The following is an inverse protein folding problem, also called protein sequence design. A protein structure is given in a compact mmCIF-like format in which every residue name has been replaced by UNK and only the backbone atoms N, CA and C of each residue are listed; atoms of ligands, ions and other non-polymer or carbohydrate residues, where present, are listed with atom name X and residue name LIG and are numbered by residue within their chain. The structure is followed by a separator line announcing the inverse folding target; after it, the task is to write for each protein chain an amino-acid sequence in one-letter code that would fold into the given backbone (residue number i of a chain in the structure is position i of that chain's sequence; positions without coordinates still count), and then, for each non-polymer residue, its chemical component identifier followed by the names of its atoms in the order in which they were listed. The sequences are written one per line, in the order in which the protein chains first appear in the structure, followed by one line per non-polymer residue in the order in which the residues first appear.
data_IF_760637385356
#
_entry.id   IF_760637385356
#
_cell.length_a   1.000
_cell.length_b   1.000
_cell.length_c   1.000
_cell.angle_alpha   90.00
_cell.angle_beta   90.00
_cell.angle_gamma   90.00
#
_symmetry.space_group_name_H-M   'P 1'
#
loop_
_entity.id
_entity.type
_entity.pdbx_description
1 polymer ?
#
# COMPACT_ATOMS: atom_id res chain seq x y z
N UNK A 1 10.16 -5.40 8.06
CA UNK A 1 9.26 -5.72 6.58
C UNK A 1 8.19 -6.94 7.14
N UNK A 2 6.92 -6.50 7.23
CA UNK A 2 6.06 -7.62 7.10
C UNK A 2 5.07 -7.44 5.93
N UNK A 3 5.27 -8.76 5.27
CA UNK A 3 4.01 -9.13 3.96
C UNK A 3 3.20 -9.05 4.26
N UNK A 4 1.91 -8.37 4.17
CA UNK A 4 0.90 -7.77 4.60
C UNK A 4 -0.13 -8.45 3.48
N UNK A 5 -1.10 -8.93 3.96
CA UNK A 5 -2.49 -9.32 3.22
C UNK A 5 -3.42 -7.94 2.77
N UNK A 6 -4.48 -7.75 1.85
CA UNK A 6 -4.29 -6.53 1.58
C UNK A 6 -5.74 -6.54 2.46
N UNK A 7 -6.40 -6.80 3.06
CA UNK A 7 -7.41 -6.45 4.53
C UNK A 7 -6.45 -5.77 5.24
N UNK A 8 -4.98 -6.39 5.51
CA UNK A 8 -4.24 -6.06 6.41
C UNK A 8 -3.16 -4.67 6.42
N UNK A 9 -2.86 -4.43 5.20
CA UNK A 9 -2.42 -3.35 4.11
C UNK A 9 -3.01 -1.79 4.58
N UNK A 10 -4.63 -2.04 4.08
CA UNK A 10 -5.67 -1.35 4.21
C UNK A 10 -5.78 -1.00 5.68
N UNK A 11 -6.10 -2.03 6.85
CA UNK A 11 -6.40 -1.56 8.05
C UNK A 11 -5.15 -0.75 8.73
N UNK A 12 -3.89 -1.47 8.68
CA UNK A 12 -2.38 -0.63 8.64
C UNK A 12 -2.51 0.91 7.82
N UNK A 13 -3.08 1.16 6.67
CA UNK A 13 -2.86 2.32 6.28
C UNK A 13 -3.87 3.47 6.42
N UNK A 14 -5.34 2.90 7.28
CA UNK A 14 -6.22 3.84 7.48
C UNK A 14 -5.70 4.00 9.11
N UNK A 15 -4.64 3.46 9.81
CA UNK A 15 -4.63 3.66 11.01
C UNK A 15 -3.27 4.71 11.00
N UNK A 16 -2.39 4.65 10.01
CA UNK A 16 -0.82 5.78 10.28
C UNK A 16 -1.73 7.00 9.61
N UNK A 17 -2.82 6.53 8.59
CA UNK A 17 -3.49 7.92 7.71
C UNK A 17 -4.25 8.73 8.33
N UNK A 18 -5.43 8.33 9.42
CA UNK A 18 -6.02 8.66 10.07
C UNK A 18 -7.24 8.87 8.86
N UNK A 19 -7.32 8.00 8.01
CA UNK A 19 -8.18 8.09 6.83
C UNK A 19 -8.63 6.79 6.32
N UNK A 20 -10.04 7.01 5.66
CA UNK A 20 -10.45 5.45 4.43
C UNK A 20 -9.30 5.59 3.72
N UNK A 21 -8.55 5.13 3.56
CA UNK A 21 -8.31 4.87 1.89
C UNK A 21 -7.94 3.50 0.75
N UNK A 22 -9.36 2.71 1.45
CA UNK A 22 -9.54 1.75 0.88
C UNK A 22 -9.50 1.75 -0.41
N UNK A 23 -10.48 2.69 -1.31
CA UNK A 23 -10.97 2.89 -2.57
C UNK A 23 -9.47 3.58 -3.47
N UNK A 24 -8.78 4.51 -2.87
CA UNK A 24 -7.37 4.82 -3.69
C UNK A 24 -6.03 3.71 -3.37
N UNK A 25 -6.35 2.76 -2.40
CA UNK A 25 -5.10 1.39 -2.30
C UNK A 25 -5.91 0.62 -3.27
N UNK A 26 -6.92 -0.07 -3.68
CA UNK A 26 -8.12 -0.71 -4.36
C UNK A 26 -7.49 -0.10 -5.96
N UNK A 27 -7.44 1.05 -6.24
CA UNK A 27 -6.85 1.67 -7.47
C UNK A 27 -5.78 1.12 -8.06
N UNK A 28 -4.90 2.32 -6.71
CA UNK A 28 -3.28 1.86 -6.96
C UNK A 28 -2.99 0.58 -6.93
N UNK A 29 -3.63 -0.28 -6.58
CA UNK A 29 -3.42 -2.36 -6.38
C UNK A 29 -3.51 -2.22 -8.19
N UNK A 30 -4.61 -2.10 -8.57
CA UNK A 30 -5.27 -2.66 -9.95
C UNK A 30 -4.10 -2.15 -11.02
N UNK A 31 -3.67 -0.27 -10.98
CA UNK A 31 -2.84 -0.01 -11.43
C UNK A 31 -0.82 -0.71 -11.72
N UNK A 32 -0.60 -1.22 -10.53
CA UNK A 32 0.45 -2.03 -9.90
C UNK A 32 0.57 -2.77 -10.45
N UNK A 33 -0.71 -3.89 -10.44
CA UNK A 33 -0.22 -5.04 -11.39
C UNK A 33 -0.55 -4.56 -13.03
N UNK A 34 -1.03 -3.68 -13.74
CA UNK A 34 -0.98 -3.75 -14.70
C UNK A 34 -0.08 -3.02 -15.49
N UNK A 35 0.43 -2.02 -15.07
CA UNK A 35 1.97 -1.60 -15.20
C UNK A 35 3.58 -1.70 -15.17
N UNK A 36 3.75 -2.87 -14.31
CA UNK A 36 4.83 -3.09 -13.51
C UNK A 36 5.50 -2.53 -12.51
N UNK A 37 4.74 -1.63 -12.41
CA UNK A 37 5.44 -0.92 -10.89
C UNK A 37 4.93 -1.45 -10.03
N UNK A 38 6.02 -2.30 -9.49
CA UNK A 38 5.48 -2.79 -7.81
C UNK A 38 5.46 -1.98 -6.34
N UNK A 39 5.21 -0.74 -6.79
CA UNK A 39 4.98 0.40 -5.59
C UNK A 39 4.04 1.64 -5.69
N UNK A 40 3.60 1.81 -4.99
CA UNK A 40 2.33 3.45 -4.90
C UNK A 40 2.77 4.02 -3.66
N UNK A 41 2.32 5.46 -4.09
CA UNK A 41 2.47 6.23 -2.52
C UNK A 41 0.63 6.83 -2.84
N UNK A 42 0.11 6.23 -1.39
CA UNK A 42 -0.87 7.13 -0.58
C UNK A 42 -0.95 7.99 0.14
N UNK A 43 -1.51 8.86 0.01
CA UNK A 43 -1.65 10.53 0.60
C UNK A 43 -3.29 10.62 1.39
N UNK A 44 -2.88 11.07 2.09
CA UNK A 44 -3.90 11.45 3.33
C UNK A 44 -4.62 13.10 2.91
N UNK A 45 -5.37 13.81 3.40
CA UNK A 45 -6.09 15.22 3.07
C UNK A 45 -4.94 15.89 3.87
N UNK A 46 -4.44 15.94 4.80
CA UNK A 46 -3.14 16.26 5.81
C UNK A 46 -2.21 16.78 5.33
N UNK A 47 -1.89 15.69 3.76
CA UNK A 47 -0.41 15.63 3.53
C UNK A 47 0.63 14.67 4.06
N UNK A 48 0.18 13.63 5.16
CA UNK A 48 1.01 12.58 5.13
C UNK A 48 1.33 11.63 4.14
N UNK A 49 2.04 10.79 3.52
CA UNK A 49 2.34 10.06 2.58
C UNK A 49 3.16 8.74 3.37
N UNK A 50 2.30 7.72 2.58
CA UNK A 50 2.76 6.57 3.14
C UNK A 50 3.30 5.69 1.80
N UNK A 51 4.37 5.22 1.71
CA UNK A 51 4.71 4.01 0.26
C UNK A 51 4.69 3.17 0.78
N UNK A 52 4.10 2.04 -0.42
CA UNK A 52 3.12 0.64 -0.32
C UNK A 52 4.00 -0.17 -1.46
N UNK A 53 4.58 -0.69 -1.15
CA UNK A 53 5.27 -2.14 -1.95
C UNK A 53 4.23 -3.26 -2.40
N UNK A 54 3.97 -3.14 -3.15
CA UNK A 54 3.85 -4.48 -3.83
C UNK A 54 4.49 -5.71 -4.99
N UNK A 55 4.53 -6.62 -3.65
CA UNK A 55 5.03 -7.84 -3.90
C UNK A 55 4.23 -8.98 -4.86
N UNK A 56 4.84 -9.89 -5.81
CA UNK A 56 3.80 -10.76 -6.14
C UNK A 56 4.38 -12.13 -6.09
N UNK A 57 4.31 -13.13 -5.23
CA UNK A 57 4.54 -14.45 -4.54
C UNK A 57 3.88 -15.16 -5.50
N UNK A 58 4.65 -15.24 -7.02
CA UNK A 58 4.61 -16.41 -7.70
C UNK A 58 4.52 -18.20 -7.66
N UNK A 59 5.07 -18.25 -6.25
CA UNK A 59 4.86 -19.69 -5.75
C UNK A 59 3.64 -19.60 -5.18
N UNK A 60 2.88 -18.58 -4.39
CA UNK A 60 1.64 -18.49 -3.79
C UNK A 60 0.34 -18.31 -4.93
N UNK A 61 0.72 -17.74 -6.03
CA UNK A 61 0.07 -16.94 -6.38
C UNK A 61 -0.74 -16.09 -5.76
N UNK A 62 -0.11 -15.19 -4.97
CA UNK A 62 -0.81 -14.06 -3.83
C UNK A 62 0.04 -12.68 -4.38
N UNK A 63 -0.67 -11.78 -4.19
CA UNK A 63 -0.34 -10.44 -3.42
C UNK A 63 0.21 -10.09 -1.90
N UNK A 64 1.75 -9.40 -1.83
CA UNK A 64 2.21 -9.39 -0.11
C UNK A 64 2.05 -7.64 -0.64
N UNK A 65 1.89 -7.00 0.26
CA UNK A 65 2.04 -5.55 0.82
C UNK A 65 3.19 -5.42 1.62
N UNK A 66 4.06 -4.58 1.39
CA UNK A 66 4.63 -3.88 2.49
C UNK A 66 4.43 -2.37 2.90
N UNK A 67 4.47 -1.90 3.69
CA UNK A 67 4.19 -0.64 4.09
C UNK A 67 5.47 -0.13 4.93
N UNK A 68 5.74 1.20 4.04
CA UNK A 68 6.87 2.00 4.18
C UNK A 68 6.31 2.91 5.36
N UNK A 69 6.41 2.78 6.47
CA UNK A 69 6.20 3.99 7.49
C UNK A 69 6.98 5.20 7.88
N UNK A 70 8.49 4.89 7.32
CA UNK A 70 9.32 5.98 7.13
C UNK A 70 9.30 6.76 6.60
N UNK A 71 8.62 7.10 5.53
CA UNK A 71 8.21 7.47 4.33
C UNK A 71 7.48 9.01 4.72
N UNK A 72 6.68 9.08 6.17
CA UNK A 72 6.46 10.19 6.48
C UNK A 72 7.79 11.02 7.09
N UNK A 73 8.06 11.87 6.05
CA UNK A 73 9.32 12.98 6.31
C UNK A 73 9.89 13.64 7.24
N UNK A 74 10.94 13.57 7.01
CA UNK A 74 12.11 13.73 7.95
C UNK A 74 11.78 15.69 7.90
#
# INVERSE_FOLDING_TARGET
MRNLKHEQAIELLTNLLGENVEEEFAEQVKNAGEHGNPSFIISNQEGNTVEVMVDWLKEADELVYTINEDYASE
#
